data_IF_239176867041
#
_entry.id   IF_239176867041
#
_cell.length_a   1.000
_cell.length_b   1.000
_cell.length_c   1.000
_cell.angle_alpha   90.00
_cell.angle_beta   90.00
_cell.angle_gamma   90.00
#
_symmetry.space_group_name_H-M   'P 1'
#
loop_
_entity.id
_entity.type
_entity.pdbx_description
1 polymer ?
#
# COMPACT_ATOMS: atom_id res chain seq x y z
N UNK A 1 -24.96 -8.35 -5.20
CA UNK A 1 -23.77 -7.23 -4.06
C UNK A 1 -24.64 -6.34 -3.27
N UNK A 2 -25.77 -5.69 -3.01
CA UNK A 2 -26.38 -5.04 -2.29
C UNK A 2 -26.21 -6.37 -0.61
N UNK A 3 -26.47 -6.99 -1.40
CA UNK A 3 -26.98 -8.45 0.04
C UNK A 3 -25.66 -8.39 0.47
N UNK A 4 -24.15 -8.62 -0.23
CA UNK A 4 -22.81 -8.56 -0.07
C UNK A 4 -22.43 -7.23 1.08
N UNK A 5 -23.47 -5.91 0.58
CA UNK A 5 -22.76 -4.82 1.16
C UNK A 5 -23.77 -4.49 2.44
N UNK A 6 -24.67 -4.85 2.71
CA UNK A 6 -25.33 -5.10 3.93
C UNK A 6 -24.89 -6.03 4.70
N UNK A 7 -24.86 -7.59 4.20
CA UNK A 7 -24.11 -8.57 5.51
C UNK A 7 -22.57 -7.83 5.96
N UNK A 8 -21.77 -6.96 5.37
CA UNK A 8 -20.55 -6.06 5.91
C UNK A 8 -20.84 -4.84 6.52
N UNK A 9 -21.64 -3.87 6.50
CA UNK A 9 -21.78 -2.72 7.31
C UNK A 9 -22.81 -3.25 8.34
N UNK A 10 -23.62 -4.01 8.27
CA UNK A 10 -24.92 -4.06 9.24
C UNK A 10 -24.51 -4.88 10.72
N UNK A 11 -22.98 -5.34 10.70
CA UNK A 11 -22.20 -6.57 11.29
C UNK A 11 -21.61 -5.24 12.39
N UNK A 12 -22.07 -4.67 13.82
CA UNK A 12 -21.15 -4.18 14.08
C UNK A 12 -19.56 -4.30 14.60
N UNK A 13 -19.56 -6.13 14.55
CA UNK A 13 -17.97 -6.37 14.46
C UNK A 13 -17.37 -6.06 13.48
N UNK A 14 -17.49 -5.70 12.26
CA UNK A 14 -17.24 -5.07 11.13
C UNK A 14 -16.53 -3.98 11.14
N UNK A 15 -17.59 -3.28 11.73
CA UNK A 15 -17.12 -1.79 11.82
C UNK A 15 -15.67 -1.05 12.15
N UNK A 16 -15.35 -1.84 12.75
CA UNK A 16 -13.97 -1.72 13.41
C UNK A 16 -13.02 -1.98 12.53
N UNK A 17 -12.94 -3.24 11.73
CA UNK A 17 -11.89 -3.26 10.33
C UNK A 17 -12.53 -2.12 9.42
N UNK A 18 -13.36 -1.69 9.02
CA UNK A 18 -14.30 -0.35 8.17
C UNK A 18 -13.19 0.91 8.50
N UNK A 19 -13.15 0.99 9.84
CA UNK A 19 -13.05 2.21 10.29
C UNK A 19 -11.24 2.67 10.73
N UNK A 20 -10.87 1.33 10.92
CA UNK A 20 -9.46 1.18 11.24
C UNK A 20 -8.53 0.37 10.16
N UNK A 21 -7.82 1.24 9.31
CA UNK A 21 -6.81 0.57 8.24
C UNK A 21 -5.38 -0.25 9.20
N UNK A 22 -5.34 0.48 10.65
CA UNK A 22 -4.21 -0.06 10.95
C UNK A 22 -4.47 -1.38 11.88
N UNK A 23 -5.66 -1.83 11.93
CA UNK A 23 -6.72 -3.25 12.25
C UNK A 23 -6.22 -4.21 10.94
N UNK A 24 -7.03 -3.70 9.66
CA UNK A 24 -6.32 -4.73 8.81
C UNK A 24 -4.93 -4.64 7.94
N UNK A 25 -3.94 -4.22 8.43
CA UNK A 25 -2.69 -4.06 8.62
C UNK A 25 -1.95 -4.57 9.10
N UNK A 26 -2.47 -4.95 10.76
CA UNK A 26 -2.04 -5.67 11.80
C UNK A 26 -2.63 -7.44 11.44
N UNK A 27 -3.63 -7.73 11.39
CA UNK A 27 -4.25 -8.95 11.30
C UNK A 27 -4.60 -8.99 9.52
N UNK A 28 -4.00 -9.16 8.52
CA UNK A 28 -4.57 -8.95 7.37
C UNK A 28 -5.60 -10.43 7.24
N UNK A 29 -4.82 -11.62 7.65
CA UNK A 29 -5.76 -12.94 7.75
C UNK A 29 -7.40 -12.48 7.96
N UNK A 30 -7.24 -12.04 9.36
CA UNK A 30 -8.23 -11.61 9.96
C UNK A 30 -9.04 -10.94 9.30
N UNK A 31 -8.79 -9.76 9.19
CA UNK A 31 -9.70 -8.74 8.12
C UNK A 31 -10.25 -8.85 7.21
N UNK A 32 -9.29 -9.62 6.01
CA UNK A 32 -10.10 -10.69 5.05
C UNK A 32 -11.01 -11.31 5.36
N UNK A 33 -10.55 -12.32 6.16
CA UNK A 33 -12.05 -13.80 6.48
C UNK A 33 -13.43 -12.51 7.23
N UNK A 34 -13.01 -11.36 7.73
CA UNK A 34 -14.30 -10.75 8.51
C UNK A 34 -15.22 -10.23 7.24
N UNK A 35 -13.95 -9.08 6.92
CA UNK A 35 -14.70 -8.13 5.61
C UNK A 35 -14.94 -9.13 4.05
N UNK A 36 -14.59 -9.96 3.37
CA UNK A 36 -14.25 -10.64 2.34
C UNK A 36 -14.81 -11.81 2.59
N UNK A 37 -14.13 -12.78 2.89
CA UNK A 37 -14.54 -14.17 3.19
C UNK A 37 -15.70 -14.50 3.51
N UNK A 38 -15.95 -14.66 4.72
CA UNK A 38 -17.14 -14.79 5.35
C UNK A 38 -18.43 -14.08 4.81
N UNK A 39 -18.65 -13.10 4.38
CA UNK A 39 -20.10 -12.59 3.97
C UNK A 39 -20.05 -13.25 2.22
N UNK A 40 -18.86 -13.45 1.83
CA UNK A 40 -18.91 -14.23 0.70
C UNK A 40 -19.49 -15.41 0.80
N UNK A 41 -19.17 -16.73 1.86
CA UNK A 41 -19.11 -18.19 2.25
C UNK A 41 -21.08 -18.19 2.63
N UNK A 42 -21.14 -17.09 3.04
CA UNK A 42 -23.09 -16.23 3.50
C UNK A 42 -23.49 -16.58 2.71
N UNK A 43 -23.38 -16.11 1.21
CA UNK A 43 -23.83 -16.12 -0.34
C UNK A 43 -23.66 -17.30 -0.86
N UNK A 44 -23.06 -18.17 -0.43
CA UNK A 44 -22.33 -19.47 -0.91
C UNK A 44 -24.01 -20.69 -1.00
N UNK A 45 -25.31 -20.10 -0.59
CA UNK A 45 -26.25 -20.83 -0.61
C UNK A 45 -27.68 -19.88 -1.60
N UNK A 46 -27.02 -18.60 -2.03
CA UNK A 46 -27.98 -18.30 -3.03
C UNK A 46 -27.65 -18.85 -4.19
N UNK A 47 -28.40 -18.89 -5.02
CA UNK A 47 -28.67 -18.96 -6.05
C UNK A 47 -27.42 -18.67 -7.53
N UNK A 48 -26.92 -19.33 -8.10
CA UNK A 48 -25.89 -18.43 -8.58
C UNK A 48 -26.44 -17.69 -9.44
N UNK A 49 -25.90 -16.41 -9.58
CA UNK A 49 -26.07 -14.99 -10.51
C UNK A 49 -27.07 -15.93 -12.00
N UNK A 50 -28.49 -15.60 -12.20
CA UNK A 50 -28.48 -16.28 -13.52
C UNK A 50 -28.18 -15.86 -14.36
N UNK A 51 -27.88 -14.57 -14.79
CA UNK A 51 -27.56 -13.62 -15.89
C UNK A 51 -25.57 -13.08 -15.74
N UNK A 52 -25.34 -13.07 -14.58
CA UNK A 52 -23.82 -12.84 -14.20
C UNK A 52 -22.95 -13.70 -13.69
N UNK A 53 -22.02 -14.17 -14.74
CA UNK A 53 -20.26 -14.54 -13.67
C UNK A 53 -19.41 -13.41 -13.01
N UNK A 54 -19.52 -13.90 -11.91
CA UNK A 54 -18.88 -12.97 -10.59
C UNK A 54 -17.25 -13.22 -10.63
N UNK A 55 -16.55 -12.65 -10.45
CA UNK A 55 -15.03 -12.73 -10.46
C UNK A 55 -14.52 -11.78 -9.67
N UNK A 56 -13.46 -12.24 -8.36
CA UNK A 56 -12.70 -11.78 -7.91
C UNK A 56 -11.07 -11.14 -8.96
N UNK A 57 -11.12 -10.32 -9.37
CA UNK A 57 -9.60 -9.82 -9.80
C UNK A 57 -8.58 -9.81 -9.17
N UNK A 58 -7.48 -10.31 -9.08
CA UNK A 58 -6.44 -9.57 -8.48
C UNK A 58 -5.21 -9.64 -9.63
N UNK A 59 -4.82 -8.03 -9.51
CA UNK A 59 -4.15 -7.72 -10.88
C UNK A 59 -3.05 -7.80 -10.50
N UNK A 60 -2.19 -7.68 -11.73
CA UNK A 60 -0.25 -7.32 -11.36
C UNK A 60 0.16 -8.19 -9.96
N UNK A 61 0.27 -9.11 -9.72
CA UNK A 61 1.36 -10.83 -9.29
C UNK A 61 2.19 -10.66 -9.73
N UNK A 62 3.16 -10.87 -8.27
CA UNK A 62 4.43 -10.85 -8.74
C UNK A 62 5.75 -12.02 -7.70
N UNK A 63 6.43 -12.30 -8.66
CA UNK A 63 7.77 -13.62 -7.35
C UNK A 63 7.59 -12.68 -5.81
N UNK A 64 7.36 -11.38 -5.62
CA UNK A 64 7.97 -11.68 -3.98
C UNK A 64 6.41 -11.87 -3.80
N UNK A 65 5.86 -12.76 -4.01
CA UNK A 65 4.36 -13.23 -3.39
C UNK A 65 4.73 -14.20 -2.45
N UNK A 66 6.09 -14.73 -3.05
CA UNK A 66 6.36 -15.86 -2.19
C UNK A 66 7.55 -15.74 -1.10
N UNK A 67 7.47 -14.57 -0.52
CA UNK A 67 8.64 -14.48 0.91
C UNK A 67 8.75 -15.21 2.15
N UNK A 68 7.97 -16.48 1.70
CA UNK A 68 8.35 -17.81 3.09
C UNK A 68 9.24 -17.82 2.84
N UNK A 69 10.30 -18.09 3.88
CA UNK A 69 11.64 -18.73 4.49
C UNK A 69 12.70 -18.73 3.94
N UNK A 70 13.65 -17.56 3.28
CA UNK A 70 14.79 -17.39 3.60
C UNK A 70 15.43 -16.09 3.75
N UNK A 71 15.71 -16.26 5.52
CA UNK A 71 17.09 -15.21 5.89
C UNK A 71 16.68 -14.00 6.96
N UNK A 72 16.74 -14.38 8.39
CA UNK A 72 16.42 -13.47 9.52
C UNK A 72 15.59 -12.95 9.31
N UNK A 73 14.86 -12.64 10.46
CA UNK A 73 14.09 -12.23 11.16
C UNK A 73 12.90 -11.39 10.54
N UNK A 74 12.06 -11.80 9.35
CA UNK A 74 10.96 -11.91 8.48
C UNK A 74 9.71 -11.55 9.54
N UNK A 75 9.28 -10.37 9.62
CA UNK A 75 7.79 -10.23 10.39
C UNK A 75 7.28 -10.78 9.11
N UNK A 76 6.32 -11.79 9.50
CA UNK A 76 5.20 -12.51 8.53
C UNK A 76 4.48 -11.56 7.16
N UNK A 77 5.44 -11.11 6.32
CA UNK A 77 4.04 -10.20 5.48
C UNK A 77 3.33 -11.28 4.56
N UNK A 78 1.95 -11.04 5.11
CA UNK A 78 1.30 -11.63 4.74
C UNK A 78 0.69 -10.98 3.16
N UNK A 79 0.49 -11.91 2.24
CA UNK A 79 0.22 -11.48 0.91
C UNK A 79 -1.15 -12.02 0.63
N UNK A 80 -1.73 -11.00 -0.43
CA UNK A 80 -3.30 -10.94 -0.62
C UNK A 80 -3.64 -12.30 -1.24
N UNK A 81 -2.67 -12.99 -1.68
CA UNK A 81 -2.59 -14.74 -2.30
C UNK A 81 -2.80 -15.56 -1.29
N UNK A 82 -1.76 -15.47 0.10
CA UNK A 82 -2.04 -15.88 1.33
C UNK A 82 -3.28 -15.65 1.91
N UNK A 83 -4.19 -14.65 1.44
CA UNK A 83 -5.68 -14.60 2.19
C UNK A 83 -6.26 -15.31 1.04
N UNK A 84 -6.00 -15.41 0.09
CA UNK A 84 -7.39 -16.29 -0.79
C UNK A 84 -6.71 -17.70 -0.73
N UNK A 85 -5.66 -18.37 -0.60
CA UNK A 85 -5.34 -19.70 -0.47
C UNK A 85 -5.71 -20.15 1.10
N UNK A 86 -5.99 -19.41 1.89
CA UNK A 86 -6.49 -19.79 3.60
C UNK A 86 -7.76 -20.22 3.10
N UNK A 87 -8.26 -18.88 2.60
CA UNK A 87 -10.14 -18.67 2.88
C UNK A 87 -10.49 -19.91 1.27
N UNK A 88 -10.13 -19.89 0.53
CA UNK A 88 -10.29 -20.89 -0.72
C UNK A 88 -11.81 -22.10 -1.17
N UNK A 89 -11.41 -23.01 0.13
CA UNK A 89 -12.72 -23.58 0.34
C UNK A 89 -14.09 -23.43 0.81
N UNK A 90 -14.25 -21.95 1.51
CA UNK A 90 -15.12 -21.91 2.14
C UNK A 90 -16.10 -20.49 0.53
N UNK A 91 -14.86 -19.87 -0.17
CA UNK A 91 -15.72 -18.94 -1.41
C UNK A 91 -16.82 -19.99 -2.11
N UNK A 92 -17.63 -19.34 -2.83
CA UNK A 92 -18.53 -19.81 -3.67
C UNK A 92 -18.23 -20.23 -4.85
N UNK A 93 -18.53 -21.41 -5.13
CA UNK A 93 -17.86 -22.17 -6.10
C UNK A 93 -18.10 -21.75 -7.53
N UNK A 94 -19.62 -20.77 -7.69
CA UNK A 94 -19.56 -19.83 -8.47
C UNK A 94 -18.83 -18.45 -8.71
N UNK A 95 -18.47 -17.95 -8.12
CA UNK A 95 -17.42 -17.37 -7.69
C UNK A 95 -15.31 -17.42 -8.36
N UNK A 96 -15.23 -16.86 -9.56
CA UNK A 96 -14.35 -17.03 -10.49
C UNK A 96 -12.74 -16.09 -9.77
N UNK A 97 -12.05 -16.98 -9.34
CA UNK A 97 -10.81 -16.21 -9.12
C UNK A 97 -10.12 -15.84 -10.01
N UNK A 98 -9.97 -14.89 -10.84
CA UNK A 98 -8.77 -14.18 -11.84
C UNK A 98 -7.83 -13.55 -11.08
N UNK A 99 -6.51 -14.46 -11.78
CA UNK A 99 -5.17 -13.45 -11.26
C UNK A 99 -4.58 -13.19 -12.25
N UNK A 100 -3.90 -11.98 -12.78
CA UNK A 100 -2.99 -11.20 -13.85
C UNK A 100 -1.40 -11.39 -12.88
N UNK A 101 -0.68 -12.48 -13.78
CA UNK A 101 0.72 -11.79 -13.05
C UNK A 101 1.70 -12.09 -14.16
N UNK A 102 2.80 -11.77 -14.03
CA UNK A 102 3.86 -11.90 -15.26
C UNK A 102 4.50 -13.40 -15.05
N UNK A 103 4.83 -13.43 -16.53
CA UNK A 103 5.05 -15.20 -17.12
C UNK A 103 6.06 -15.46 -16.24
N UNK A 104 6.83 -15.05 -15.55
CA UNK A 104 7.98 -15.77 -14.51
C UNK A 104 7.09 -15.95 -12.96
N UNK A 105 6.21 -15.51 -13.03
CA UNK A 105 5.53 -15.79 -11.51
C UNK A 105 5.04 -16.77 -11.04
N UNK A 106 5.65 -17.67 -10.43
CA UNK A 106 5.71 -19.69 -9.88
C UNK A 106 4.83 -19.55 -8.55
N UNK A 107 4.22 -18.57 -7.85
CA UNK A 107 3.91 -18.59 -6.54
C UNK A 107 2.64 -19.09 -6.52
N UNK A 108 1.65 -18.80 -7.77
CA UNK A 108 -0.16 -19.32 -7.87
C UNK A 108 0.31 -20.51 -7.64
N UNK A 109 0.82 -21.19 -8.23
CA UNK A 109 0.71 -22.68 -8.77
C UNK A 109 1.00 -23.46 -7.49
N UNK A 110 1.76 -22.86 -6.24
CA UNK A 110 2.26 -23.54 -5.02
C UNK A 110 1.02 -23.65 -4.14
N UNK A 111 -0.15 -22.26 -4.28
CA UNK A 111 -0.78 -21.71 -3.11
C UNK A 111 -2.18 -22.31 -3.05
N UNK A 112 -2.51 -22.28 -4.70
CA UNK A 112 -3.65 -22.47 -5.39
C UNK A 112 -4.07 -23.74 -5.48
N UNK A 113 -5.48 -24.51 -5.17
CA UNK A 113 -5.78 -26.03 -5.83
C UNK A 113 -6.39 -25.50 -6.39
N UNK A 114 -6.73 -26.35 -7.76
CA UNK A 114 -7.36 -26.63 -8.53
C UNK A 114 -7.45 -25.67 -9.77
N UNK A 115 -6.27 -24.90 -9.49
CA UNK A 115 -5.77 -23.66 -10.74
C UNK A 115 -5.88 -23.86 -12.16
N UNK A 116 -6.07 -23.48 -13.43
CA UNK A 116 -5.98 -23.34 -14.40
C UNK A 116 -5.09 -21.93 -14.87
N UNK A 117 -4.18 -22.71 -15.24
CA UNK A 117 -3.70 -21.45 -16.24
C UNK A 117 -3.52 -20.92 -17.38
N UNK A 118 -4.10 -19.91 -18.17
CA UNK A 118 -3.83 -19.61 -19.45
C UNK A 118 -3.02 -18.96 -19.65
N UNK A 119 -2.38 -18.81 -20.24
CA UNK A 119 -1.03 -18.27 -20.81
C UNK A 119 -1.80 -17.30 -22.05
N UNK A 120 -1.42 -15.75 -21.93
CA UNK A 120 -2.02 -15.06 -22.87
C UNK A 120 -0.43 -14.51 -23.75
N UNK A 121 0.48 -14.69 -23.39
CA UNK A 121 1.38 -13.89 -23.97
C UNK A 121 2.63 -14.86 -24.39
N UNK A 122 2.17 -16.14 -24.85
CA UNK A 122 3.19 -17.00 -26.19
C UNK A 122 2.59 -17.06 -27.32
N UNK A 123 3.29 -15.85 -27.93
CA UNK A 123 3.01 -15.54 -29.01
C UNK A 123 3.35 -16.74 -30.14
N UNK A 124 4.32 -18.03 -29.63
CA UNK A 124 4.67 -18.87 -30.67
C UNK A 124 3.27 -20.13 -30.70
N UNK A 125 2.20 -19.71 -29.76
CA UNK A 125 1.14 -20.60 -30.31
C UNK A 125 0.29 -19.51 -30.85
N UNK A 126 0.11 -20.29 -32.12
CA UNK A 126 -1.28 -19.74 -33.13
C UNK A 126 -2.07 -19.24 -32.43
N UNK A 127 -2.93 -19.68 -31.88
CA UNK A 127 -4.17 -19.29 -31.34
C UNK A 127 -4.30 -18.32 -30.15
N UNK A 128 -2.91 -18.27 -29.51
CA UNK A 128 -3.00 -16.92 -29.10
C UNK A 128 -2.51 -15.42 -29.80
N UNK A 129 -1.55 -16.07 -30.83
CA UNK A 129 -0.88 -14.95 -32.13
C UNK A 129 -2.57 -14.09 -32.66
N UNK A 130 -3.43 -15.64 -33.06
CA UNK A 130 -5.01 -15.31 -33.62
C UNK A 130 -5.61 -14.35 -32.85
N UNK A 131 -5.27 -14.55 -31.24
CA UNK A 131 -6.44 -13.82 -30.22
C UNK A 131 -5.85 -12.23 -29.77
N UNK A 132 -4.43 -12.42 -30.02
CA UNK A 132 -3.85 -11.21 -30.08
C UNK A 132 -4.41 -9.89 -31.48
N UNK A 133 -4.10 -10.23 -32.58
CA UNK A 133 -4.50 -10.23 -33.78
C UNK A 133 -5.84 -9.83 -33.84
N UNK A 134 -7.27 -10.54 -33.64
CA UNK A 134 -8.47 -10.24 -33.19
C UNK A 134 -8.65 -9.54 -32.03
N UNK A 135 -7.76 -9.08 -31.27
CA UNK A 135 -8.37 -7.96 -29.82
C UNK A 135 -7.54 -6.38 -30.85
N UNK A 136 -6.18 -6.50 -31.15
CA UNK A 136 -5.91 -5.24 -32.18
C UNK A 136 -7.05 -4.89 -33.28
N UNK A 137 -7.57 -6.07 -34.25
CA UNK A 137 -8.04 -5.48 -35.24
C UNK A 137 -9.45 -5.03 -34.53
N UNK A 138 -9.99 -5.61 -33.82
CA UNK A 138 -11.62 -4.94 -33.26
C UNK A 138 -11.10 -3.80 -32.32
N UNK A 139 -10.41 -3.10 -31.70
CA UNK A 139 -9.81 -1.89 -31.03
C UNK A 139 -9.72 -1.02 -32.40
N UNK A 140 -8.92 -1.53 -33.29
CA UNK A 140 -9.00 -0.41 -34.36
C UNK A 140 -10.36 -0.28 -35.42
N UNK A 141 -10.96 -1.00 -34.63
CA UNK A 141 -12.59 -0.71 -35.72
C UNK A 141 -13.34 -0.01 -35.05
N UNK A 142 -13.46 -0.08 -33.97
CA UNK A 142 -14.08 0.46 -33.18
C UNK A 142 -13.42 2.42 -33.43
N UNK A 143 -12.46 2.65 -33.98
CA UNK A 143 -11.62 4.35 -33.71
C UNK A 143 -12.20 4.58 -34.93
N UNK A 144 -12.36 6.22 -34.58
CA UNK A 144 -13.42 6.83 -36.05
C UNK A 144 -12.07 7.45 -36.69
N UNK A 145 -11.74 6.33 -37.48
CA UNK A 145 -10.47 6.65 -38.69
C UNK A 145 -10.44 5.57 -39.45
N UNK A 146 -10.36 5.89 -40.78
CA UNK A 146 -10.25 5.23 -42.27
C UNK A 146 -8.88 4.50 -41.97
N UNK A 147 -9.09 3.36 -41.97
CA UNK A 147 -7.63 2.35 -41.96
C UNK A 147 -7.66 1.61 -43.41
N UNK A 148 -8.06 2.41 -44.03
CA UNK A 148 -8.24 1.38 -45.74
C UNK A 148 -7.04 1.49 -46.51
N UNK A 149 -6.64 0.18 -46.40
CA UNK A 149 -5.62 -0.76 -46.79
C UNK A 149 -3.54 -0.16 -45.76
N UNK A 150 -4.01 0.02 -45.17
CA UNK A 150 -2.76 -0.68 -43.67
C UNK A 150 -3.04 -1.13 -42.83
N UNK A 151 -4.49 -1.42 -42.31
CA UNK A 151 -5.03 -2.21 -41.46
C UNK A 151 -4.14 -3.38 -41.05
N UNK A 152 -4.21 -4.28 -41.85
CA UNK A 152 -3.29 -5.87 -41.79
C UNK A 152 -1.74 -5.30 -41.32
N UNK A 153 -1.21 -4.67 -42.08
CA UNK A 153 0.48 -4.33 -41.73
C UNK A 153 0.55 -3.65 -39.98
N UNK A 154 -0.35 -2.48 -39.75
CA UNK A 154 -0.54 -2.15 -38.25
C UNK A 154 -0.70 -3.51 -37.42
N UNK A 155 -1.77 -4.67 -37.60
CA UNK A 155 -2.04 -5.60 -37.08
C UNK A 155 -0.88 -6.49 -36.99
N UNK A 156 -0.30 -6.65 -37.95
CA UNK A 156 1.07 -7.29 -37.98
C UNK A 156 2.01 -6.58 -36.77
N UNK A 157 2.38 -5.49 -37.20
CA UNK A 157 3.76 -4.66 -36.82
C UNK A 157 3.06 -4.38 -34.83
N UNK A 158 1.80 -3.71 -34.48
CA UNK A 158 1.31 -4.23 -33.48
C UNK A 158 1.82 -5.73 -32.58
N UNK A 159 1.61 -6.33 -33.03
CA UNK A 159 1.56 -8.15 -32.81
C UNK A 159 3.05 -8.21 -32.19
N UNK A 160 3.78 -7.85 -33.69
CA UNK A 160 5.67 -7.78 -33.26
C UNK A 160 6.14 -7.30 -31.99
N UNK A 161 5.41 -5.85 -32.53
CA UNK A 161 5.81 -5.18 -30.89
C UNK A 161 5.54 -5.49 -29.38
N UNK A 162 4.24 -5.79 -29.48
CA UNK A 162 4.07 -6.17 -28.15
C UNK A 162 4.40 -7.45 -27.50
N UNK A 163 4.89 -8.58 -28.07
CA UNK A 163 5.40 -9.84 -27.63
C UNK A 163 4.35 -10.15 -26.73
N UNK A 164 3.26 -10.15 -27.01
CA UNK A 164 2.14 -10.82 -26.10
C UNK A 164 2.21 -9.79 -24.90
N UNK A 165 2.39 -9.02 -24.88
CA UNK A 165 2.21 -7.59 -23.76
C UNK A 165 0.55 -6.98 -24.15
N UNK A 166 -0.49 -7.43 -23.66
CA UNK A 166 -1.63 -6.54 -23.38
C UNK A 166 -1.57 -5.32 -22.90
N UNK A 167 -0.87 -5.14 -21.94
CA UNK A 167 -0.62 -3.33 -21.41
C UNK A 167 0.10 -2.70 -22.10
N UNK A 168 1.07 -3.28 -22.98
CA UNK A 168 1.56 -2.59 -24.50
C UNK A 168 0.62 -2.28 -25.44
N UNK A 169 -0.37 -2.95 -25.39
CA UNK A 169 -1.53 -3.34 -26.68
C UNK A 169 -2.03 -1.94 -25.99
N UNK A 170 -3.15 -2.09 -25.20
CA UNK A 170 -3.72 -1.10 -24.78
C UNK A 170 -3.40 0.18 -24.13
N UNK A 171 -2.24 0.48 -23.78
CA UNK A 171 -1.81 1.82 -24.06
C UNK A 171 -1.35 2.15 -25.26
N UNK A 172 -0.99 1.67 -26.29
CA UNK A 172 -0.22 2.47 -27.44
C UNK A 172 -1.71 2.70 -27.96
N UNK A 173 -2.98 1.50 -27.90
CA UNK A 173 -4.42 1.75 -28.64
C UNK A 173 -5.20 2.87 -27.99
N UNK A 174 -4.87 2.69 -26.88
CA UNK A 174 -5.52 4.14 -26.27
C UNK A 174 -4.98 5.64 -26.30
N UNK A 175 -4.15 5.34 -26.48
CA UNK A 175 -2.99 6.48 -27.16
C UNK A 175 -3.24 6.71 -28.61
N UNK A 176 -3.45 6.06 -29.40
CA UNK A 176 -4.15 6.00 -31.07
C UNK A 176 -5.65 6.82 -30.59
N UNK A 177 -6.56 6.07 -30.18
CA UNK A 177 -7.77 6.62 -29.98
C UNK A 177 -8.07 7.92 -29.76
N UNK A 178 -7.58 8.27 -28.89
CA UNK A 178 -7.49 10.01 -27.73
C UNK A 178 -6.50 10.84 -28.63
N UNK A 179 -5.96 10.61 -30.08
CA UNK A 179 -4.95 11.15 -31.21
C UNK A 179 -3.61 11.54 -30.26
N UNK A 180 -3.12 10.90 -29.11
CA UNK A 180 -1.68 11.70 -28.20
C UNK A 180 -0.40 10.90 -29.48
N UNK A 181 -1.06 9.96 -30.15
CA UNK A 181 -0.36 8.78 -30.74
C UNK A 181 -0.56 8.60 -32.54
N UNK A 182 -0.57 9.38 -33.05
CA UNK A 182 -0.26 9.22 -35.52
C UNK A 182 -0.46 8.25 -34.86
N UNK A 183 -1.31 6.83 -36.12
CA UNK A 183 -1.04 5.73 -36.12
C UNK A 183 0.14 5.26 -36.92
N UNK A 184 0.46 6.41 -37.91
CA UNK A 184 1.31 6.14 -39.35
C UNK A 184 3.14 5.97 -37.86
N UNK A 185 2.89 6.80 -36.59
CA UNK A 185 3.98 6.85 -35.49
C UNK A 185 4.12 5.51 -35.38
N UNK A 186 3.01 4.55 -35.29
CA UNK A 186 3.36 3.61 -34.50
C UNK A 186 5.09 2.77 -35.04
N UNK A 187 5.56 2.86 -35.79
CA UNK A 187 6.57 2.37 -35.91
C UNK A 187 7.44 3.01 -35.31
N UNK A 188 7.72 4.19 -34.51
CA UNK A 188 8.53 5.18 -33.95
C UNK A 188 8.51 4.31 -32.20
N UNK A 189 7.03 3.83 -32.07
CA UNK A 189 6.79 3.26 -30.47
C UNK A 189 8.21 1.82 -30.23
N UNK A 190 9.23 2.23 -29.14
CA UNK A 190 9.56 0.98 -28.88
C UNK A 190 9.04 -0.22 -28.27
N UNK A 191 9.62 -1.38 -28.57
CA UNK A 191 9.00 -2.72 -28.63
C UNK A 191 9.04 -3.21 -26.86
N UNK A 192 8.98 -2.48 -26.15
CA UNK A 192 9.25 -2.90 -24.48
C UNK A 192 8.44 -2.22 -23.74
N UNK A 193 7.49 -2.47 -22.66
CA UNK A 193 6.89 -1.18 -21.50
C UNK A 193 7.74 -0.87 -21.27
N UNK A 194 8.99 -0.55 -20.35
CA UNK A 194 10.06 0.14 -20.51
C UNK A 194 10.69 1.44 -21.40
N UNK A 195 10.48 0.86 -22.25
CA UNK A 195 10.79 1.62 -23.46
C UNK A 195 9.48 2.70 -24.09
N UNK A 196 8.07 1.95 -24.03
CA UNK A 196 7.31 2.44 -23.87
C UNK A 196 6.80 3.72 -22.78
N UNK A 197 7.10 3.16 -21.60
CA UNK A 197 6.72 4.60 -20.67
C UNK A 197 7.90 5.66 -20.83
N UNK A 198 9.05 5.48 -21.08
CA UNK A 198 10.11 6.62 -21.39
C UNK A 198 9.49 7.28 -22.60
N UNK A 199 9.37 6.27 -23.65
CA UNK A 199 8.67 7.44 -25.17
C UNK A 199 7.71 7.87 -24.91
N UNK A 200 6.16 7.45 -23.95
CA UNK A 200 5.09 7.95 -23.60
C UNK A 200 5.62 9.76 -22.28
N UNK A 201 6.45 9.35 -21.27
CA UNK A 201 6.82 10.36 -20.48
C UNK A 201 7.71 11.07 -22.05
N UNK A 202 8.52 11.11 -22.61
CA UNK A 202 9.65 12.00 -23.63
C UNK A 202 8.50 13.03 -24.20
N UNK A 203 7.07 12.27 -24.57
CA UNK A 203 6.06 12.88 -25.59
C UNK A 203 5.21 13.98 -24.28
N UNK A 204 5.18 13.77 -23.19
CA UNK A 204 4.21 14.60 -22.17
C UNK A 204 4.59 15.74 -21.66
N UNK A 205 6.44 15.49 -21.77
CA UNK A 205 6.94 16.62 -21.21
C UNK A 205 8.62 16.81 -22.04
N UNK A 206 8.13 17.73 -22.67
CA UNK A 206 9.09 18.73 -23.07
C UNK A 206 9.81 20.05 -22.27
N UNK A 207 10.96 20.54 -23.36
CA UNK A 207 11.55 21.42 -22.59
C UNK A 207 11.08 22.79 -21.81
N UNK A 208 10.20 22.92 -22.56
CA UNK A 208 9.36 24.58 -21.60
C UNK A 208 8.30 23.95 -20.58
N UNK A 209 8.28 22.97 -20.36
CA UNK A 209 7.06 22.38 -19.08
C UNK A 209 7.97 21.47 -17.98
N UNK A 210 7.82 21.83 -16.82
CA UNK A 210 9.04 21.34 -15.70
C UNK A 210 8.61 19.99 -15.28
N UNK A 211 9.18 19.03 -15.42
CA UNK A 211 8.45 17.55 -14.90
C UNK A 211 9.01 17.67 -13.51
N UNK A 212 8.77 18.59 -12.74
CA UNK A 212 9.50 18.90 -11.10
C UNK A 212 8.14 18.31 -10.47
N UNK A 213 7.21 19.20 -10.39
CA UNK A 213 5.97 19.12 -10.11
C UNK A 213 5.00 17.49 -10.31
N UNK A 214 5.14 17.53 -11.44
CA UNK A 214 4.71 15.98 -12.06
C UNK A 214 5.69 14.54 -11.20
N UNK A 215 7.24 14.97 -10.99
CA UNK A 215 7.94 14.22 -10.11
C UNK A 215 7.57 14.12 -8.90
N UNK A 216 7.21 15.32 -8.27
CA UNK A 216 6.81 15.16 -6.78
C UNK A 216 5.12 14.53 -6.58
N UNK A 217 4.26 14.63 -7.91
CA UNK A 217 2.74 13.95 -7.31
C UNK A 217 3.31 12.54 -7.64
N UNK A 218 4.00 11.75 -8.78
CA UNK A 218 4.54 10.49 -8.50
C UNK A 218 5.19 9.89 -7.34
N UNK A 219 6.10 10.81 -6.55
CA UNK A 219 6.65 10.82 -5.33
C UNK A 219 6.13 10.64 -4.31
N UNK A 220 4.72 11.38 -4.10
CA UNK A 220 4.03 11.23 -2.88
C UNK A 220 2.87 9.87 -3.29
N UNK A 221 2.56 9.60 -4.71
CA UNK A 221 1.52 8.52 -5.06
C UNK A 221 2.26 7.28 -5.03
N UNK A 222 3.39 7.26 -4.70
CA UNK A 222 4.75 6.07 -4.95
C UNK A 222 4.92 5.78 -3.36
N UNK A 223 5.00 6.91 -2.37
CA UNK A 223 4.44 6.88 -0.77
C UNK A 223 3.69 6.60 -0.22
N UNK A 224 2.24 6.73 -0.89
CA UNK A 224 0.89 6.53 -0.20
C UNK A 224 0.41 4.93 -0.11
N UNK A 225 0.34 5.38 1.32
CA UNK A 225 -0.26 3.59 1.88
C UNK A 225 -1.80 3.38 1.36
N UNK A 226 -2.72 4.67 1.31
CA UNK A 226 -3.65 4.66 0.76
C UNK A 226 -4.10 5.67 -0.28
N UNK A 227 -5.28 5.25 -1.28
CA UNK A 227 -5.64 6.23 -1.94
C UNK A 227 -5.84 7.47 -1.79
N UNK A 228 -5.46 8.81 -2.36
CA UNK A 228 -5.45 9.94 -1.79
C UNK A 228 -6.86 11.13 -2.73
N UNK A 229 -7.00 11.66 -2.11
CA UNK A 229 -8.11 12.72 -3.31
C UNK A 229 -7.02 13.92 -3.96
N UNK A 230 -7.46 14.30 -4.68
CA UNK A 230 -6.73 15.00 -5.67
C UNK A 230 -6.35 16.51 -4.86
N UNK A 231 -7.44 16.78 -4.07
CA UNK A 231 -7.50 17.75 -3.07
C UNK A 231 -6.26 17.52 -1.86
N UNK A 232 -5.96 16.87 -1.29
CA UNK A 232 -4.93 16.06 -0.37
C UNK A 232 -3.53 15.58 -0.96
N UNK A 233 -3.65 15.30 -2.13
CA UNK A 233 -2.48 15.43 -2.73
C UNK A 233 -1.96 16.49 -3.52
N UNK A 234 -2.69 17.78 -3.96
CA UNK A 234 -2.19 19.13 -3.80
C UNK A 234 -1.80 19.51 -2.75
N UNK A 235 -2.22 19.05 -1.05
CA UNK A 235 -1.56 20.01 0.01
C UNK A 235 -0.50 19.46 0.28
N UNK A 236 0.27 18.12 -0.05
CA UNK A 236 1.21 17.51 -0.32
C UNK A 236 1.95 17.73 -1.05
N UNK A 237 1.92 17.92 -2.40
CA UNK A 237 3.04 18.71 -3.26
C UNK A 237 2.77 20.22 -2.67
N UNK A 238 2.28 20.73 -2.30
CA UNK A 238 2.64 22.08 -2.49
C UNK A 238 3.71 22.39 -1.08
N UNK A 239 3.47 21.08 -0.15
CA UNK A 239 4.98 21.35 0.91
C UNK A 239 6.40 21.23 0.09
N UNK A 240 6.45 20.49 -1.02
CA UNK A 240 7.70 20.90 -1.95
C UNK A 240 7.66 22.41 -2.61
N UNK A 241 6.44 22.54 -3.15
CA UNK A 241 6.41 24.16 -4.06
C UNK A 241 4.99 25.15 -2.71
N UNK A 242 5.50 25.86 -2.54
CA UNK A 242 4.66 26.78 -1.69
C UNK A 242 4.18 27.55 -2.47
N UNK A 243 4.78 27.87 -3.42
CA UNK A 243 4.61 28.69 -4.73
C UNK A 243 3.16 28.23 -5.70
N UNK A 244 3.38 26.42 -6.00
CA UNK A 244 2.46 26.06 -6.12
C UNK A 244 0.81 26.69 -6.20
N UNK A 245 -0.16 27.02 -7.22
CA UNK A 245 -1.12 26.96 -7.16
C UNK A 245 -2.27 25.78 -7.25
N UNK A 246 -3.51 25.83 -7.40
CA UNK A 246 -4.49 24.69 -7.64
C UNK A 246 -4.46 24.59 -8.86
N UNK A 247 -4.63 25.72 -9.86
CA UNK A 247 -4.63 25.50 -11.18
C UNK A 247 -3.28 24.98 -11.75
N UNK A 248 -2.39 25.29 -11.43
CA UNK A 248 -1.12 24.95 -12.01
C UNK A 248 -1.19 23.43 -12.03
N UNK A 249 -1.02 22.93 -10.53
CA UNK A 249 -1.44 21.64 -9.95
C UNK A 249 -2.28 20.57 -11.24
N UNK A 250 -3.75 21.44 -11.54
CA UNK A 250 -4.52 20.56 -12.17
C UNK A 250 -3.75 20.50 -13.61
N UNK A 251 -3.64 21.33 -14.11
CA UNK A 251 -3.19 21.14 -15.41
C UNK A 251 -1.62 20.18 -15.15
N UNK A 252 -0.85 20.05 -14.41
CA UNK A 252 0.12 18.82 -14.29
C UNK A 252 -0.81 17.29 -14.01
N UNK A 253 -1.62 17.53 -13.36
CA UNK A 253 -2.43 16.17 -13.05
C UNK A 253 -3.13 15.84 -14.69
N UNK A 254 -3.94 16.64 -15.22
CA UNK A 254 -4.38 16.76 -16.30
C UNK A 254 -3.52 16.42 -17.39
N UNK A 255 -2.27 16.73 -17.47
CA UNK A 255 -0.84 16.16 -18.07
C UNK A 255 -0.72 14.74 -18.12
N UNK A 256 -0.69 14.11 -16.91
CA UNK A 256 -0.51 12.85 -16.46
C UNK A 256 -1.89 12.14 -16.71
N UNK A 257 -2.93 12.23 -16.73
CA UNK A 257 -4.05 11.67 -16.55
C UNK A 257 -3.83 10.37 -17.01
N UNK A 258 -3.49 10.10 -17.93
CA UNK A 258 -3.24 8.71 -18.93
C UNK A 258 -2.63 7.64 -18.01
N UNK A 259 -2.03 8.29 -16.89
CA UNK A 259 -0.58 7.60 -16.17
C UNK A 259 -1.71 7.97 -14.40
N UNK A 260 -2.58 8.19 -14.44
CA UNK A 260 -3.52 8.40 -13.64
C UNK A 260 -4.65 7.29 -13.63
N UNK A 261 -5.30 7.08 -12.29
CA UNK A 261 -6.37 6.09 -12.28
C UNK A 261 -6.94 7.68 -10.93
N UNK A 262 -8.40 8.12 -11.49
CA UNK A 262 -8.78 9.71 -11.04
C UNK A 262 -10.12 8.86 -10.80
N UNK A 263 -10.65 9.29 -9.73
CA UNK A 263 -12.23 8.95 -8.84
C UNK A 263 -12.12 10.29 -8.39
N UNK A 264 -13.21 10.79 -7.81
CA UNK A 264 -13.80 11.61 -6.77
C UNK A 264 -13.41 11.63 -5.36
N UNK A 265 -13.14 10.71 -4.91
CA UNK A 265 -11.90 10.26 -3.42
C UNK A 265 -10.69 9.50 -4.00
N UNK A 266 -10.25 9.29 -5.46
CA UNK A 266 -9.22 8.45 -5.18
C UNK A 266 -7.74 9.30 -6.19
N UNK A 267 -6.55 9.12 -5.99
CA UNK A 267 -5.90 9.36 -7.02
C UNK A 267 -5.03 8.01 -6.42
N UNK A 268 -4.71 6.74 -7.56
CA UNK A 268 -3.63 6.23 -8.09
C UNK A 268 -2.75 6.71 -9.04
N UNK A 269 -1.54 5.42 -9.20
CA UNK A 269 -0.65 5.14 -10.31
C UNK A 269 -1.67 4.31 -11.11
N UNK A 270 -1.95 4.43 -12.39
CA UNK A 270 -3.09 3.43 -13.36
C UNK A 270 -2.50 2.03 -12.90
N UNK A 271 -0.98 1.46 -13.15
CA UNK A 271 -0.45 0.15 -12.65
C UNK A 271 0.59 0.24 -12.13
N UNK A 272 1.20 -1.03 -11.18
CA UNK A 272 2.06 -1.33 -10.71
C UNK A 272 3.48 -1.88 -11.25
N UNK A 273 3.41 -1.85 -12.26
CA UNK A 273 4.70 -1.66 -13.38
C UNK A 273 5.16 -0.50 -13.56
N UNK A 274 4.26 0.40 -13.52
CA UNK A 274 4.90 2.13 -13.94
C UNK A 274 5.47 2.17 -12.58
N UNK A 275 5.01 2.15 -11.94
CA UNK A 275 5.35 2.62 -10.33
C UNK A 275 6.91 2.01 -10.24
N UNK A 276 6.74 0.52 -10.53
CA UNK A 276 8.26 -0.04 -10.55
C UNK A 276 9.82 0.48 -11.35
N UNK A 277 8.81 1.11 -12.61
CA UNK A 277 9.82 1.67 -13.80
C UNK A 277 10.07 2.92 -13.35
N UNK A 278 9.21 3.69 -12.61
CA UNK A 278 9.66 5.02 -12.02
C UNK A 278 10.65 4.70 -10.97
N UNK A 279 10.62 4.03 -10.18
CA UNK A 279 11.59 4.00 -8.81
C UNK A 279 12.69 3.31 -9.72
N UNK A 280 13.00 2.65 -10.72
CA UNK A 280 14.13 2.09 -11.39
C UNK A 280 14.79 2.78 -12.28
N UNK A 281 15.91 3.93 -11.88
CA UNK A 281 17.01 4.43 -12.08
C UNK A 281 17.18 3.73 -13.59
N UNK A 282 17.67 2.45 -13.86
CA UNK A 282 18.33 1.98 -15.23
C UNK A 282 17.14 2.34 -16.30
N UNK A 283 15.68 1.95 -15.64
CA UNK A 283 14.64 2.33 -17.20
C UNK A 283 14.15 3.61 -16.90
N UNK A 284 13.43 4.13 -16.20
CA UNK A 284 13.31 5.40 -16.47
C UNK A 284 14.39 6.71 -16.45
N UNK A 285 15.81 6.41 -16.61
CA UNK A 285 16.49 7.08 -16.35
C UNK A 285 16.96 8.50 -15.32
N UNK A 286 17.55 9.34 -15.12
CA UNK A 286 17.92 10.20 -14.04
C UNK A 286 16.33 11.01 -14.38
N UNK A 287 16.11 11.55 -15.66
CA UNK A 287 15.20 12.40 -15.91
C UNK A 287 13.82 11.92 -15.34
N UNK A 288 13.39 10.60 -15.62
CA UNK A 288 12.00 10.69 -14.66
C UNK A 288 12.01 9.89 -13.66
N UNK A 289 13.42 9.01 -13.62
CA UNK A 289 13.33 8.35 -11.56
C UNK A 289 12.51 9.19 -10.56
N UNK A 290 11.81 8.88 -9.51
CA UNK A 290 10.90 9.04 -8.91
C UNK A 290 11.50 8.57 -7.23
N UNK A 291 11.85 9.72 -6.44
CA UNK A 291 12.22 9.13 -5.33
C UNK A 291 10.78 8.96 -4.39
N UNK A 292 10.26 7.71 -3.86
CA UNK A 292 9.75 7.54 -2.54
C UNK A 292 9.48 8.47 -1.28
N UNK A 293 11.21 8.27 -1.05
CA UNK A 293 11.67 9.67 0.08
C UNK A 293 10.81 11.10 -0.22
N UNK A 294 11.03 11.26 -1.29
CA UNK A 294 10.37 12.82 -1.60
C UNK A 294 8.98 13.00 -1.14
N UNK A 295 8.43 11.80 -1.20
CA UNK A 295 6.79 11.58 -1.22
C UNK A 295 6.35 11.51 0.28
N UNK A 296 7.08 10.52 0.93
CA UNK A 296 7.01 10.66 2.83
C UNK A 296 7.41 11.59 3.03
N UNK A 297 8.47 12.84 2.37
CA UNK A 297 8.30 14.29 2.96
C UNK A 297 7.52 15.22 3.06
N UNK A 298 7.13 15.29 1.64
CA UNK A 298 5.45 15.67 1.82
C UNK A 298 4.75 15.34 2.24
N UNK A 299 4.25 13.94 3.01
CA UNK A 299 3.19 13.63 3.40
C UNK A 299 3.34 13.60 4.71
N UNK A 300 4.66 13.61 5.41
CA UNK A 300 5.26 14.30 6.86
C UNK A 300 4.72 15.88 6.98
N UNK A 301 4.84 16.53 6.09
CA UNK A 301 4.70 17.71 6.16
C UNK A 301 3.31 18.07 5.85
N UNK A 302 2.86 17.31 5.44
CA UNK A 302 0.93 17.38 5.40
C UNK A 302 0.52 17.35 6.83
N UNK A 303 0.93 15.83 7.07
CA UNK A 303 0.53 15.71 8.71
C UNK A 303 1.46 16.66 9.90
N UNK A 304 2.41 17.07 9.94
CA UNK A 304 2.83 18.18 10.29
C UNK A 304 1.80 19.28 10.81
N UNK A 305 0.98 19.92 9.82
CA UNK A 305 0.35 21.31 9.41
C UNK A 305 -0.53 20.62 10.30
N UNK A 306 -1.15 19.58 10.01
CA UNK A 306 -2.54 19.20 11.00
C UNK A 306 -2.36 18.33 12.45
N UNK A 307 -0.78 18.11 12.75
CA UNK A 307 -0.65 17.52 13.89
C UNK A 307 -2.12 17.28 14.87
N UNK A 308 -1.92 18.56 15.31
CA UNK A 308 -3.13 18.75 17.02
C UNK A 308 -4.38 18.34 16.53
N UNK A 309 -5.01 17.84 15.63
CA UNK A 309 -5.92 17.29 15.51
C UNK A 309 -6.34 16.19 14.29
N UNK A 310 -5.05 15.54 14.22
CA UNK A 310 -4.89 13.95 13.54
C UNK A 310 -5.40 13.17 14.92
N UNK A 311 -6.36 12.63 14.05
CA UNK A 311 -6.90 10.93 15.06
C UNK A 311 -5.75 9.72 15.41
N UNK A 312 -6.44 8.52 15.60
CA UNK A 312 -5.00 7.78 16.12
C UNK A 312 -4.74 7.31 14.82
N UNK A 313 -5.51 6.76 14.04
CA UNK A 313 -4.86 6.19 12.06
C UNK A 313 -3.92 7.42 11.53
N UNK A 314 -4.38 7.96 11.81
CA UNK A 314 -3.45 9.40 11.15
C UNK A 314 -2.39 9.49 11.63
N UNK A 315 -2.07 9.86 12.99
CA UNK A 315 -0.73 9.62 13.72
C UNK A 315 -0.13 8.42 13.44
N UNK A 316 -0.35 7.49 12.52
CA UNK A 316 0.34 6.30 13.18
C UNK A 316 0.81 6.37 11.63
N UNK A 317 -0.02 6.96 10.52
CA UNK A 317 0.49 7.30 9.33
C UNK A 317 1.14 8.50 9.38
N UNK A 318 1.46 9.40 10.32
CA UNK A 318 2.09 10.62 10.30
C UNK A 318 3.64 9.95 10.88
N UNK A 319 3.92 9.32 11.78
CA UNK A 319 4.94 8.79 12.32
C UNK A 319 5.19 7.48 11.10
N UNK A 320 4.84 6.71 10.07
CA UNK A 320 5.35 6.14 9.51
C UNK A 320 5.37 6.82 8.17
N UNK A 321 5.04 8.12 7.67
CA UNK A 321 6.00 8.42 7.12
C UNK A 321 7.00 9.46 7.51
N UNK A 322 7.35 9.71 8.60
CA UNK A 322 8.56 9.97 9.39
C UNK A 322 9.49 9.13 9.54
N UNK A 323 9.31 7.62 10.01
CA UNK A 323 10.01 6.93 10.02
C UNK A 323 10.97 6.14 8.87
N UNK A 324 10.12 6.77 7.85
CA UNK A 324 10.70 6.84 6.41
C UNK A 324 12.14 7.74 6.28
N UNK A 325 12.01 8.90 6.74
CA UNK A 325 12.84 9.64 6.80
C UNK A 325 14.22 9.62 7.45
N UNK A 326 14.71 8.33 8.41
CA UNK A 326 15.29 8.20 9.36
C UNK A 326 16.49 7.81 8.49
N UNK A 327 16.12 7.32 6.76
CA UNK A 327 17.44 7.34 5.54
C UNK A 327 17.89 8.75 5.54
N UNK A 328 16.94 9.65 5.48
CA UNK A 328 17.87 11.21 5.53
C UNK A 328 18.85 11.34 6.08
N UNK A 329 18.80 10.79 7.38
CA UNK A 329 20.40 10.98 8.68
C UNK A 329 19.42 11.91 9.72
N UNK A 330 18.27 11.95 9.76
CA UNK A 330 17.44 12.76 11.16
C UNK A 330 17.26 11.06 12.11
N UNK A 331 18.26 11.01 13.06
CA UNK A 331 17.62 10.17 14.15
C UNK A 331 15.89 10.04 14.68
N UNK A 332 15.31 8.83 15.04
CA UNK A 332 14.49 8.32 15.52
C UNK A 332 13.51 9.37 16.65
N UNK A 333 14.90 10.35 17.70
CA UNK A 333 14.95 10.68 18.75
C UNK A 333 14.47 12.40 18.38
N UNK A 334 15.03 13.09 16.91
CA UNK A 334 14.74 13.77 16.18
C UNK A 334 13.06 13.83 15.87
N UNK A 335 13.10 13.04 15.03
CA UNK A 335 11.70 12.47 14.18
C UNK A 335 10.64 12.77 15.62
N UNK A 336 11.16 12.10 16.03
CA UNK A 336 9.53 12.17 17.72
C UNK A 336 9.47 13.42 18.00
N UNK A 337 10.73 14.05 18.07
CA UNK A 337 10.59 15.59 18.53
C UNK A 337 9.73 16.68 17.99
N UNK A 338 10.40 16.11 16.25
CA UNK A 338 9.47 16.82 15.24
C UNK A 338 7.73 16.34 15.12
N UNK A 339 7.01 15.50 15.21
CA UNK A 339 6.29 14.77 15.65
C UNK A 339 5.29 15.71 16.83
N UNK A 340 6.30 15.49 17.71
CA UNK A 340 5.36 16.91 19.21
C UNK A 340 5.37 17.96 19.22
N UNK A 341 6.39 18.69 18.34
CA UNK A 341 6.54 20.19 18.51
C UNK A 341 6.21 20.30 17.66
N UNK A 342 4.90 19.48 16.60
CA UNK A 342 3.74 20.12 16.04
C UNK A 342 2.33 20.14 15.93
N UNK A 343 2.87 19.50 17.69
CA UNK A 343 1.44 19.24 18.70
C UNK A 343 0.89 18.02 18.19
N UNK A 344 1.22 17.21 17.67
CA UNK A 344 0.69 15.68 17.66
C UNK A 344 0.13 14.99 19.40
N UNK A 345 -0.80 14.65 19.40
CA UNK A 345 -1.04 14.45 20.92
C UNK A 345 -0.82 12.44 21.02
N UNK A 346 0.11 12.22 21.32
CA UNK A 346 1.03 10.72 20.95
C UNK A 346 0.61 10.12 22.23
N UNK A 347 0.45 10.91 23.24
CA UNK A 347 0.56 10.14 24.80
C UNK A 347 -0.39 9.41 25.58
N UNK A 348 -1.55 9.64 24.71
CA UNK A 348 -2.75 8.90 24.70
C UNK A 348 -3.08 7.88 23.46
N UNK A 349 -2.44 7.81 22.80
CA UNK A 349 -2.30 7.15 21.61
C UNK A 349 -3.15 5.59 21.75
N UNK A 350 -4.13 5.19 22.00
CA UNK A 350 -4.88 3.74 22.01
C UNK A 350 -5.03 3.22 20.73
N UNK A 351 -5.08 2.23 20.50
CA UNK A 351 -4.99 1.82 19.27
C UNK A 351 -5.45 0.13 19.26
N UNK A 352 -6.59 0.00 18.24
CA UNK A 352 -7.18 -1.14 18.25
C UNK A 352 -6.72 -2.46 17.60
N UNK A 353 -5.22 -2.07 17.31
CA UNK A 353 -3.82 -3.10 16.83
C UNK A 353 -3.06 -3.20 16.99
N UNK A 354 -1.90 -4.07 16.95
CA UNK A 354 -0.74 -3.49 17.19
C UNK A 354 0.00 -3.17 15.69
N UNK A 355 0.72 -2.59 15.73
CA UNK A 355 1.72 -1.90 14.52
C UNK A 355 2.35 -2.59 13.89
N UNK A 356 2.60 -2.87 12.24
CA UNK A 356 3.16 -3.63 12.15
C UNK A 356 4.43 -3.49 11.42
N UNK A 357 4.76 -2.71 11.27
CA UNK A 357 5.90 -1.82 11.31
C UNK A 357 7.09 -1.31 12.26
N UNK A 358 8.09 -2.26 12.40
CA UNK A 358 8.62 -1.51 13.40
C UNK A 358 9.52 -0.14 13.60
N UNK A 359 9.53 0.20 12.43
CA UNK A 359 10.28 1.48 12.34
C UNK A 359 9.00 2.69 12.70
N UNK A 360 7.82 2.58 12.72
CA UNK A 360 6.94 3.14 12.79
C UNK A 360 6.58 2.84 14.55
N UNK A 361 6.46 2.26 14.69
CA UNK A 361 6.52 1.27 16.12
C UNK A 361 7.36 1.83 17.53
N UNK A 362 8.56 1.95 16.86
CA UNK A 362 9.50 2.44 17.38
C UNK A 362 9.59 4.27 17.40
N UNK A 363 9.18 4.64 16.51
CA UNK A 363 8.95 5.84 16.59
C UNK A 363 7.83 6.48 17.29
N UNK A 364 6.86 5.86 17.74
CA UNK A 364 5.61 6.38 18.54
C UNK A 364 6.38 6.10 19.58
N UNK A 365 7.03 5.23 20.06
CA UNK A 365 7.36 4.76 21.78
C UNK A 365 8.55 5.98 21.69
N UNK A 366 9.11 5.97 20.84
CA UNK A 366 10.33 7.77 21.16
C UNK A 366 9.26 8.73 21.72
N UNK A 367 8.14 9.34 20.73
CA UNK A 367 7.36 9.92 20.80
C UNK A 367 6.95 9.72 22.42
N UNK A 368 6.80 8.82 23.30
CA UNK A 368 5.77 8.77 24.27
C UNK A 368 4.78 7.82 24.34
N UNK A 369 3.94 7.24 22.87
CA UNK A 369 3.09 6.84 22.82
C UNK A 369 3.19 5.68 24.03
N UNK A 370 1.75 5.10 24.20
CA UNK A 370 1.69 3.72 24.89
C UNK A 370 0.56 2.98 24.44
N UNK A 371 1.56 2.34 23.25
CA UNK A 371 0.69 1.49 22.81
C UNK A 371 -0.04 0.35 23.41
N UNK A 372 -1.29 0.48 23.63
CA UNK A 372 -2.07 -0.42 24.42
C UNK A 372 -3.17 -1.04 22.88
N UNK A 373 -3.22 -2.22 23.33
CA UNK A 373 -4.49 -2.55 22.19
C UNK A 373 -5.86 -2.74 22.80
N UNK A 374 -6.42 -1.91 22.16
CA UNK A 374 -8.01 -2.42 22.78
C UNK A 374 -9.17 -3.79 22.73
N UNK A 375 -9.28 -4.17 23.62
CA UNK A 375 -9.95 -5.90 23.20
C UNK A 375 -8.99 -6.49 24.10
N UNK A 376 -8.06 -6.45 24.75
CA UNK A 376 -7.02 -6.46 25.98
C UNK A 376 -7.08 -6.37 26.81
N UNK A 377 -8.17 -6.24 27.28
CA UNK A 377 -8.38 -5.90 28.44
C UNK A 377 -9.48 -7.13 28.79
N UNK A 378 -8.19 -7.54 29.82
CA UNK A 378 -8.52 -7.93 31.57
C UNK A 378 -6.74 -8.75 31.70
N UNK A 379 -5.74 -7.79 31.29
CA UNK A 379 -4.87 -8.16 31.96
C UNK A 379 -3.56 -7.25 31.54
N UNK A 380 -3.67 -5.98 31.68
CA UNK A 380 -3.25 -4.59 31.44
C UNK A 380 -2.03 -4.73 32.45
N UNK A 381 -0.45 -5.30 32.12
CA UNK A 381 1.03 -5.26 32.89
C UNK A 381 0.54 -4.06 33.28
N UNK A 382 1.01 -3.52 34.66
CA UNK A 382 0.69 -2.21 35.23
C UNK A 382 1.74 -1.31 34.72
N UNK A 383 1.09 -0.08 35.13
CA UNK A 383 2.14 0.85 35.08
C UNK A 383 3.86 0.68 35.35
N UNK A 384 3.64 0.77 36.82
CA UNK A 384 4.73 -0.35 37.36
C UNK A 384 5.59 -1.20 36.56
N UNK A 385 5.01 -2.31 35.87
CA UNK A 385 5.30 -3.18 35.62
C UNK A 385 5.87 -2.95 34.30
N UNK A 386 5.59 -2.21 33.38
CA UNK A 386 5.60 -1.50 32.07
C UNK A 386 7.62 -0.92 31.87
N UNK A 387 7.30 0.15 33.22
CA UNK A 387 8.23 1.14 33.78
C UNK A 387 9.57 0.23 34.18
N UNK A 388 9.11 -1.04 34.65
CA UNK A 388 10.32 -1.75 35.32
C UNK A 388 10.90 -2.54 34.37
N UNK A 389 9.86 -3.20 33.17
CA UNK A 389 10.82 -3.81 31.99
C UNK A 389 11.74 -3.28 31.18
N UNK A 390 11.47 -1.89 30.95
CA UNK A 390 12.10 -0.99 30.23
C UNK A 390 12.78 -0.10 31.05
N UNK A 391 13.22 -0.37 32.24
CA UNK A 391 14.51 0.36 33.08
C UNK A 391 14.12 1.77 33.31
N UNK A 392 12.85 2.52 33.09
CA UNK A 392 12.77 3.57 33.38
C UNK A 392 12.82 4.35 34.53
N UNK A 393 13.87 3.90 35.72
CA UNK A 393 14.24 4.25 37.13
C UNK A 393 13.28 5.23 37.65
N UNK A 394 13.58 6.77 36.44
CA UNK A 394 12.48 8.32 36.99
C UNK A 394 11.08 7.55 36.98
N UNK A 395 10.61 7.40 36.08
CA UNK A 395 8.91 6.69 35.79
C UNK A 395 9.11 6.14 37.04
N UNK A 396 9.59 4.85 37.28
CA UNK A 396 9.19 3.85 38.32
C UNK A 396 9.52 4.37 39.65
N UNK A 397 10.17 5.71 40.06
CA UNK A 397 10.43 6.44 40.76
C UNK A 397 9.02 7.38 41.14
N UNK A 398 8.14 7.98 40.11
CA UNK A 398 7.61 8.95 40.39
C UNK A 398 6.01 7.87 40.96
N UNK A 399 5.90 6.69 39.96
CA UNK A 399 4.73 5.97 40.11
C UNK A 399 4.69 5.34 41.44
N UNK A 400 5.59 4.71 41.87
CA UNK A 400 5.80 4.47 43.94
C UNK A 400 5.44 5.64 44.63
N UNK A 401 5.78 7.30 44.26
CA UNK A 401 5.51 8.10 45.02
C UNK A 401 4.02 8.60 44.69
N UNK A 402 3.27 7.93 43.92
CA UNK A 402 2.18 8.51 43.71
C UNK A 402 1.23 7.20 44.24
N UNK A 403 1.75 6.32 45.00
CA UNK A 403 1.58 5.07 45.35
C UNK A 403 0.73 3.71 44.50
N UNK A 404 1.71 3.79 43.35
CA UNK A 404 1.55 2.60 42.74
C UNK A 404 1.97 1.70 43.36
N UNK A 405 1.42 0.15 43.47
CA UNK A 405 1.76 -1.03 44.35
C UNK A 405 2.92 -1.53 43.28
N UNK A 406 4.11 -1.53 44.72
CA UNK A 406 5.81 -1.75 44.06
C UNK A 406 5.55 -3.17 43.50
N UNK A 407 4.52 -4.39 43.65
CA UNK A 407 4.73 -6.02 43.67
C UNK A 407 3.40 -6.16 43.01
N UNK A 408 2.64 -5.51 42.10
CA UNK A 408 1.78 -6.33 41.56
C UNK A 408 1.78 -6.78 40.08
N UNK A 409 1.76 -7.76 40.17
CA UNK A 409 2.12 -9.05 39.02
C UNK A 409 1.46 -8.74 38.24
N UNK A 410 2.09 -9.22 37.02
CA UNK A 410 1.25 -9.24 35.56
C UNK A 410 0.43 -10.81 35.55
N UNK A 411 0.09 -11.03 34.17
CA UNK A 411 -0.96 -11.96 34.30
C UNK A 411 0.11 -13.50 34.49
N UNK A 412 1.02 -13.35 33.74
CA UNK A 412 2.35 -14.72 34.15
C UNK A 412 2.68 -14.67 35.48
N UNK A 413 2.15 -13.88 36.27
CA UNK A 413 3.05 -13.86 37.89
C UNK A 413 4.35 -13.06 37.48
N UNK A 414 4.23 -12.21 36.98
CA UNK A 414 5.94 -11.59 37.12
C UNK A 414 5.50 -10.24 37.87
N UNK A 415 6.57 -10.05 38.86
CA UNK A 415 6.38 -8.73 39.39
C UNK A 415 7.40 -7.61 38.59
N UNK A 416 7.81 -6.36 38.84
CA UNK A 416 8.53 -5.79 38.60
C UNK A 416 9.83 -5.75 38.81
N UNK A 417 9.99 -6.35 39.99
CA UNK A 417 11.38 -6.52 40.18
C UNK A 417 12.00 -7.56 39.28
N UNK A 418 11.13 -8.83 38.95
CA UNK A 418 11.73 -9.92 38.12
C UNK A 418 11.82 -9.40 37.13
N UNK A 419 10.91 -8.37 36.06
CA UNK A 419 11.27 -7.93 34.53
C UNK A 419 12.40 -6.95 34.64
N UNK A 420 12.82 -5.86 35.62
CA UNK A 420 13.89 -4.86 35.82
C UNK A 420 15.12 -5.95 36.12
N UNK A 421 14.82 -6.96 36.90
CA UNK A 421 16.16 -8.08 37.06
C UNK A 421 16.74 -8.76 35.81
N UNK A 422 15.37 -9.71 34.93
CA UNK A 422 15.73 -10.07 33.82
C UNK A 422 16.64 -9.05 32.89
N UNK A 423 15.74 -7.78 32.83
CA UNK A 423 16.46 -6.96 31.79
C UNK A 423 17.80 -6.12 32.18
N UNK A 424 18.18 -6.50 33.06
CA UNK A 424 19.64 -5.94 33.89
C UNK A 424 19.35 -4.81 34.03
N UNK A 425 18.49 -4.19 34.44
CA UNK A 425 18.12 -3.23 34.84
C UNK A 425 18.89 -2.40 36.45
N UNK A 426 19.76 -2.16 36.63
CA UNK A 426 20.66 -2.25 37.88
C UNK A 426 20.02 -1.27 38.87
N UNK A 427 19.87 0.11 37.99
CA UNK A 427 19.04 1.03 38.79
C UNK A 427 17.79 1.20 39.32
N UNK A 428 16.84 0.69 38.44
CA UNK A 428 15.46 0.03 38.47
C UNK A 428 15.24 -1.11 39.61
N UNK A 429 15.71 -2.11 39.78
CA UNK A 429 16.08 -2.76 40.12
C UNK A 429 16.48 -2.33 42.69
N UNK A 430 17.26 -1.55 42.43
CA UNK A 430 17.99 -0.75 43.13
C UNK A 430 16.84 -0.10 44.10
N UNK A 431 15.84 0.71 43.11
CA UNK A 431 14.96 1.35 43.40
C UNK A 431 13.75 0.48 44.28
N UNK A 432 13.14 -0.35 43.35
CA UNK A 432 12.42 -1.09 43.64
C UNK A 432 12.80 -1.77 45.22
N UNK A 433 13.99 -2.69 44.96
CA UNK A 433 14.17 -3.03 46.46
C UNK A 433 14.18 -2.15 47.80
N UNK A 434 14.79 -0.95 47.35
CA UNK A 434 14.31 0.19 48.63
C UNK A 434 13.31 0.55 48.93
N UNK A 435 11.85 0.29 47.86
CA UNK A 435 10.74 0.56 47.85
C UNK A 435 9.99 -0.66 48.54
N UNK A 436 10.27 -1.72 49.10
CA UNK A 436 10.24 -2.79 49.31
C UNK A 436 9.70 -4.09 48.82
N UNK A 437 10.34 -3.85 47.48
CA UNK A 437 9.35 -4.88 46.36
C UNK A 437 9.99 -6.34 46.79
N UNK A 438 9.43 -7.58 46.50
CA UNK A 438 9.62 -8.47 47.37
C UNK A 438 9.69 -9.89 45.89
#
# INVERSE_FOLDING_TARGET
MDEYRQIVTTDERKAVWLQDVAACEASPLQAFGALIAEPLAKLKNLREPADSSLFLLIDSMHDQCDRSATGTTASETVTILDCIAEFQEILPKWLLIVCTSRRQCKCLARKLSGFRRITLDDVERPQIASDIQRYILHRLQQMPVDFSGQMDDLVKLLTIKSDGCFLYLEMVLDAAADRFLLLRDVCQVPGTLNGLYLWMCDRLFDNEQPYTTVRTIFSVLLASRQPISLRQLYQCVCTADTSLSWAQFLVAVKRVARLLWTDESMCLLFHSSFADWLTDVKHATPKYHCQPLIGHGCLAMYYSYRAARLGAGELVNFAYHLSRLASSGLSFEQLALWMLQCGAKVDRLVLNSRISDSQTERLLEQAGATLTVAGQGEGTDSPMFLAAKYGRTRVCEALLDAGAAVDQPNRDGWTPLRVAALGGHVNTVSLLLRRGAA
#
